data_IF_074845883719
#
_entry.id   IF_074845883719
#
_cell.length_a   1.000
_cell.length_b   1.000
_cell.length_c   1.000
_cell.angle_alpha   90.00
_cell.angle_beta   90.00
_cell.angle_gamma   90.00
#
_symmetry.space_group_name_H-M   'P 1'
#
loop_
_entity.id
_entity.type
_entity.pdbx_description
1 polymer ?
#
# COMPACT_ATOMS: atom_id res chain seq x y z
N UNK A 1 -0.17 13.58 6.12
CA UNK A 1 -1.06 13.76 4.90
C UNK A 1 -2.58 14.51 5.64
N UNK A 2 -2.84 15.59 5.45
CA UNK A 2 -4.30 15.84 5.56
C UNK A 2 -5.12 15.92 4.60
N UNK A 3 -6.48 15.49 4.17
CA UNK A 3 -7.69 15.60 3.50
C UNK A 3 -8.82 16.47 4.44
N UNK A 4 -9.56 17.17 3.21
CA UNK A 4 -10.28 18.04 4.03
C UNK A 4 -11.31 17.73 3.10
N UNK A 5 -12.88 17.87 3.39
CA UNK A 5 -13.54 17.30 2.50
C UNK A 5 -14.96 18.43 3.00
N UNK A 6 -15.53 19.64 2.39
CA UNK A 6 -16.84 20.03 2.28
C UNK A 6 -17.67 19.30 1.36
N UNK A 7 -18.78 18.83 2.58
CA UNK A 7 -19.95 17.79 1.50
C UNK A 7 -21.45 19.17 1.67
N UNK A 8 -22.15 18.81 0.73
CA UNK A 8 -23.61 19.77 0.85
C UNK A 8 -24.34 19.08 1.27
N UNK A 9 -24.10 17.68 1.15
CA UNK A 9 -25.22 16.56 1.39
C UNK A 9 -24.65 15.21 2.29
N UNK A 10 -25.14 14.90 3.52
CA UNK A 10 -25.04 13.53 4.27
C UNK A 10 -25.71 12.62 3.55
N UNK A 11 -25.28 12.00 2.37
CA UNK A 11 -26.00 10.52 2.04
C UNK A 11 -26.68 9.59 3.24
N UNK A 12 -27.84 9.10 2.95
CA UNK A 12 -28.56 7.89 3.61
C UNK A 12 -27.97 6.82 3.89
N UNK A 13 -27.71 6.53 5.11
CA UNK A 13 -27.14 5.48 5.21
C UNK A 13 -27.57 4.08 4.54
N UNK A 14 -28.38 3.77 4.42
CA UNK A 14 -29.48 2.63 3.47
C UNK A 14 -28.99 2.69 2.00
N UNK A 15 -28.80 3.59 1.27
CA UNK A 15 -27.78 3.37 0.00
C UNK A 15 -26.43 3.29 0.47
N UNK A 16 -26.10 2.88 1.40
CA UNK A 16 -24.71 2.62 1.97
C UNK A 16 -24.26 1.43 1.60
N UNK A 17 -25.33 0.46 2.07
CA UNK A 17 -25.57 -1.09 2.08
C UNK A 17 -26.06 -1.62 1.04
N UNK A 18 -26.57 -0.95 0.42
CA UNK A 18 -27.11 -1.43 -1.21
C UNK A 18 -25.86 -1.43 -2.32
N UNK A 19 -25.40 -0.30 -2.06
CA UNK A 19 -23.58 0.12 -2.83
C UNK A 19 -22.95 -0.57 -2.91
N UNK A 20 -22.88 -1.79 -1.98
CA UNK A 20 -21.64 -2.89 -1.87
C UNK A 20 -22.05 -4.20 -1.94
N UNK A 21 -22.90 -4.12 -2.52
CA UNK A 21 -23.57 -5.37 -3.61
C UNK A 21 -23.56 -5.32 -5.30
N UNK A 22 -23.65 -4.08 -5.14
CA UNK A 22 -23.39 -3.48 -6.80
C UNK A 22 -21.95 -2.87 -7.66
N UNK A 23 -21.23 -3.52 -8.38
CA UNK A 23 -20.08 -3.21 -9.43
C UNK A 23 -20.15 -1.87 -9.21
N UNK A 24 -19.08 -1.40 -8.91
CA UNK A 24 -18.53 -0.05 -8.35
C UNK A 24 -18.39 0.90 -9.80
N UNK A 25 -19.15 1.83 -10.02
CA UNK A 25 -18.77 2.66 -10.94
C UNK A 25 -17.19 3.14 -11.30
N UNK A 26 -17.29 3.29 -12.91
CA UNK A 26 -15.68 3.67 -13.01
C UNK A 26 -14.63 4.81 -12.09
N UNK A 27 -16.19 5.62 -11.89
CA UNK A 27 -15.22 6.86 -11.30
C UNK A 27 -15.08 6.95 -9.50
N UNK A 28 -16.03 5.76 -8.78
CA UNK A 28 -15.98 4.86 -7.56
C UNK A 28 -14.92 4.26 -7.68
N UNK A 29 -14.65 3.38 -8.53
CA UNK A 29 -13.27 2.76 -8.34
C UNK A 29 -12.27 3.35 -8.68
N UNK A 30 -12.20 4.33 -9.39
CA UNK A 30 -10.80 5.68 -9.29
C UNK A 30 -10.65 6.18 -8.23
N UNK A 31 -11.61 6.92 -7.40
CA UNK A 31 -12.09 6.70 -5.99
C UNK A 31 -11.42 5.90 -5.09
N UNK A 32 -11.54 5.03 -5.26
CA UNK A 32 -11.18 3.49 -4.30
C UNK A 32 -10.12 3.53 -4.41
N UNK A 33 -9.30 3.31 -5.64
CA UNK A 33 -8.04 3.01 -5.79
C UNK A 33 -7.25 3.69 -5.65
N UNK A 34 -7.34 5.30 -6.14
CA UNK A 34 -6.76 6.44 -5.25
C UNK A 34 -6.71 6.69 -3.68
N UNK A 35 -7.45 6.07 -2.05
CA UNK A 35 -7.93 6.04 -0.91
C UNK A 35 -7.03 4.62 -0.80
N UNK A 36 -6.97 3.54 -1.32
CA UNK A 36 -6.44 2.34 -1.26
C UNK A 36 -4.56 2.78 -1.26
N UNK A 37 -4.08 3.74 -2.51
CA UNK A 37 -2.67 3.50 -2.30
C UNK A 37 -2.47 4.65 -1.25
N UNK A 38 -3.03 5.87 -1.09
CA UNK A 38 -2.98 7.04 -0.22
C UNK A 38 -3.14 6.06 1.74
N UNK A 39 -4.13 5.07 1.81
CA UNK A 39 -4.14 4.14 3.07
C UNK A 39 -2.90 3.34 3.17
N UNK A 40 -2.51 3.18 2.15
CA UNK A 40 -0.72 1.99 1.90
C UNK A 40 0.12 2.62 2.53
N UNK A 41 0.24 4.19 1.51
CA UNK A 41 1.26 5.08 1.79
C UNK A 41 1.64 5.48 3.39
N UNK A 42 0.42 5.85 3.64
CA UNK A 42 0.51 5.99 5.76
C UNK A 42 0.73 5.02 6.01
N UNK A 43 0.50 3.71 6.18
CA UNK A 43 0.42 2.76 6.95
C UNK A 43 2.10 2.27 6.60
N UNK A 44 2.59 2.80 4.99
CA UNK A 44 4.34 2.45 4.93
C UNK A 44 5.01 3.22 6.04
N UNK A 45 4.56 4.72 6.28
CA UNK A 45 5.07 5.75 6.31
C UNK A 45 5.25 5.86 8.49
N UNK A 46 4.05 5.05 8.81
CA UNK A 46 4.47 4.75 10.12
C UNK A 46 4.75 3.32 10.45
N UNK A 47 5.62 2.81 9.68
CA UNK A 47 5.88 1.21 10.29
C UNK A 47 7.36 1.23 9.53
N UNK A 48 7.74 1.30 9.07
CA UNK A 48 9.14 1.28 8.17
C UNK A 48 9.60 2.53 7.91
N UNK A 49 11.24 2.46 8.15
CA UNK A 49 11.85 3.59 8.40
C UNK A 49 13.32 3.36 6.81
N UNK A 50 13.68 4.30 7.10
CA UNK A 50 14.95 4.35 5.42
C UNK A 50 15.75 3.70 5.52
N UNK A 51 16.27 2.30 6.66
CA UNK A 51 17.02 0.93 6.39
C UNK A 51 16.03 -0.17 5.81
N UNK A 52 14.84 -0.05 6.12
CA UNK A 52 14.03 -1.08 5.72
C UNK A 52 13.84 -1.33 4.49
N UNK A 53 14.06 -2.96 4.07
CA UNK A 53 14.08 -3.22 2.55
C UNK A 53 12.48 -3.23 1.58
N UNK A 54 12.99 -2.89 0.35
CA UNK A 54 12.03 -3.28 -0.54
C UNK A 54 12.25 -4.34 -1.33
N UNK A 55 12.05 -5.97 -1.36
CA UNK A 55 12.18 -7.10 -1.73
C UNK A 55 11.17 -6.98 -3.21
N UNK A 56 11.73 -7.39 -3.98
CA UNK A 56 11.14 -8.13 -5.07
C UNK A 56 11.79 -9.84 -5.60
N UNK A 57 10.52 -10.64 -5.42
CA UNK A 57 10.40 -12.12 -5.82
C UNK A 57 10.23 -11.82 -6.56
N UNK A 58 11.06 -13.04 -8.17
CA UNK A 58 10.59 -13.25 -8.92
C UNK A 58 10.86 -15.25 -9.23
N UNK A 59 9.99 -15.41 -10.19
CA UNK A 59 9.88 -16.45 -10.20
C UNK A 59 10.57 -17.09 -11.31
N UNK A 60 11.66 -18.11 -11.51
CA UNK A 60 11.94 -19.09 -12.66
C UNK A 60 11.01 -19.71 -13.65
N UNK A 61 11.15 -19.39 -15.15
CA UNK A 61 10.25 -19.89 -15.63
C UNK A 61 9.38 -20.75 -15.34
N UNK A 62 10.53 -22.00 -15.27
CA UNK A 62 9.83 -23.45 -14.99
C UNK A 62 9.26 -23.51 -13.90
N UNK A 63 9.41 -22.57 -12.79
CA UNK A 63 8.25 -22.28 -11.34
C UNK A 63 7.57 -21.36 -11.68
N UNK A 64 6.48 -21.08 -12.48
CA UNK A 64 6.05 -19.65 -12.65
C UNK A 64 4.80 -20.51 -12.40
N UNK A 65 4.14 -19.82 -11.39
CA UNK A 65 2.75 -20.31 -10.88
C UNK A 65 1.64 -19.79 -12.27
N UNK A 66 0.84 -20.67 -12.44
CA UNK A 66 -0.63 -20.87 -13.81
C UNK A 66 -1.25 -20.51 -12.70
N UNK A 67 -1.93 -20.04 -11.26
CA UNK A 67 -2.83 -19.56 -11.04
C UNK A 67 -2.60 -18.99 -9.73
N UNK A 68 -3.29 -18.13 -9.72
CA UNK A 68 -2.95 -17.09 -8.88
C UNK A 68 -2.88 -17.65 -7.37
N UNK A 69 -3.98 -18.43 -6.77
CA UNK A 69 -3.85 -19.19 -5.66
C UNK A 69 -2.63 -19.87 -5.17
N UNK A 70 -1.99 -20.36 -6.19
CA UNK A 70 -0.43 -21.13 -6.34
C UNK A 70 0.25 -19.69 -5.75
N UNK A 71 0.49 -19.00 -6.33
CA UNK A 71 1.35 -18.03 -6.39
C UNK A 71 1.17 -17.41 -4.88
N UNK A 72 -0.02 -16.68 -3.86
CA UNK A 72 -0.84 -16.80 -2.79
C UNK A 72 0.23 -17.48 -1.97
N UNK A 73 -0.36 -19.08 -1.97
CA UNK A 73 0.39 -19.81 -1.14
C UNK A 73 1.79 -20.02 -1.17
N UNK A 74 2.61 -19.90 -2.52
CA UNK A 74 4.05 -20.03 -2.29
C UNK A 74 4.46 -18.38 -1.12
N UNK A 75 4.06 -17.31 -1.45
CA UNK A 75 4.48 -16.23 -1.36
C UNK A 75 3.98 -16.27 0.80
N UNK A 76 3.12 -16.87 0.48
CA UNK A 76 2.52 -16.87 2.48
C UNK A 76 3.16 -18.18 2.75
N UNK A 77 3.59 -19.02 2.43
CA UNK A 77 4.51 -20.07 2.56
C UNK A 77 6.09 -19.39 2.52
N UNK A 78 6.80 -18.68 2.11
CA UNK A 78 7.69 -17.98 2.08
C UNK A 78 7.65 -17.10 3.60
N UNK A 79 6.74 -16.15 3.53
CA UNK A 79 6.81 -15.34 4.73
C UNK A 79 6.39 -16.06 6.09
N UNK A 80 5.67 -17.25 6.07
CA UNK A 80 5.91 -17.72 7.44
C UNK A 80 7.24 -18.49 7.80
N UNK A 81 7.70 -19.05 6.80
CA UNK A 81 9.49 -19.43 7.01
C UNK A 81 10.24 -18.01 7.72
N UNK A 82 10.40 -16.97 6.83
CA UNK A 82 10.82 -16.19 7.11
C UNK A 82 10.69 -15.46 8.79
N UNK A 83 9.49 -15.32 9.39
CA UNK A 83 8.80 -14.96 9.97
C UNK A 83 9.36 -15.59 11.45
N UNK A 84 9.57 -16.88 11.30
CA UNK A 84 9.62 -18.03 12.01
C UNK A 84 11.36 -17.95 11.84
N UNK A 85 12.57 -17.57 11.25
CA UNK A 85 13.85 -17.77 11.18
C UNK A 85 13.87 -16.29 12.04
N UNK A 86 13.30 -15.02 11.70
CA UNK A 86 13.66 -13.81 12.83
C UNK A 86 12.94 -14.24 14.07
N UNK A 87 11.65 -14.49 14.51
CA UNK A 87 11.49 -14.97 15.79
C UNK A 87 12.50 -15.77 16.43
N UNK A 88 13.19 -16.60 15.86
CA UNK A 88 14.76 -17.20 16.48
C UNK A 88 15.61 -16.25 16.93
N UNK A 89 15.46 -15.36 16.10
CA UNK A 89 16.40 -14.36 16.39
C UNK A 89 15.86 -13.11 17.54
N UNK A 90 14.77 -13.50 17.94
CA UNK A 90 14.13 -12.33 18.70
C UNK A 90 13.58 -10.83 17.99
N UNK A 91 13.07 -11.08 16.59
CA UNK A 91 12.60 -9.85 15.74
C UNK A 91 11.67 -10.11 15.22
N UNK A 92 10.46 -9.56 15.63
CA UNK A 92 9.18 -9.50 15.05
C UNK A 92 9.59 -9.06 13.14
N UNK A 93 8.90 -9.85 12.17
CA UNK A 93 8.70 -9.55 11.02
C UNK A 93 7.23 -8.84 10.73
N UNK A 94 7.52 -7.27 10.41
CA UNK A 94 6.31 -6.64 10.09
C UNK A 94 7.00 -6.30 8.52
N UNK A 95 5.50 -6.31 7.23
CA UNK A 95 5.63 -6.62 6.05
C UNK A 95 4.30 -6.01 5.67
N UNK A 96 4.33 -5.28 4.40
CA UNK A 96 3.75 -5.04 3.47
C UNK A 96 3.80 -5.87 2.04
N UNK A 97 2.84 -6.28 1.54
CA UNK A 97 3.51 -6.96 0.33
C UNK A 97 2.00 -6.85 -1.04
N UNK A 98 2.95 -7.39 -2.00
CA UNK A 98 1.95 -6.82 -3.83
C UNK A 98 2.32 -8.53 -4.51
N UNK A 99 1.45 -8.50 -5.37
CA UNK A 99 1.58 -9.35 -6.64
C UNK A 99 1.19 -8.88 -7.19
N UNK A 100 1.89 -8.81 -8.85
CA UNK A 100 1.87 -8.07 -9.57
C UNK A 100 1.88 -9.23 -11.06
N UNK A 101 1.27 -8.54 -11.90
CA UNK A 101 1.87 -9.32 -13.29
C UNK A 101 0.86 -10.14 -13.65
N UNK A 102 -0.03 -10.07 -12.91
CA UNK A 102 -1.40 -11.11 -13.66
C UNK A 102 -2.39 -10.57 -14.87
N UNK A 103 -2.35 -9.18 -14.76
CA UNK A 103 -3.28 -8.52 -15.76
C UNK A 103 -2.55 -7.79 -17.65
N UNK A 104 -0.91 -8.04 -16.90
CA UNK A 104 -0.18 -6.98 -17.95
C UNK A 104 0.14 -7.96 -18.79
N UNK A 105 0.12 -8.94 -19.07
CA UNK A 105 1.14 -10.54 -19.46
C UNK A 105 2.56 -9.83 -18.93
N UNK A 106 2.90 -9.18 -18.11
CA UNK A 106 4.01 -9.00 -17.37
C UNK A 106 4.21 -10.62 -16.49
N UNK A 107 5.97 -10.93 -16.07
CA UNK A 107 6.22 -11.61 -15.57
C UNK A 107 5.34 -11.11 -14.09
N UNK A 108 5.21 -12.33 -13.44
CA UNK A 108 4.59 -12.89 -11.91
C UNK A 108 5.74 -12.59 -11.18
N UNK A 109 4.94 -11.55 -9.90
CA UNK A 109 6.32 -11.36 -9.34
C UNK A 109 5.67 -10.60 -7.77
N UNK A 110 6.41 -10.69 -6.49
CA UNK A 110 5.46 -10.20 -5.53
C UNK A 110 6.85 -8.98 -5.54
N UNK A 111 6.70 -7.92 -4.84
CA UNK A 111 7.07 -6.90 -3.99
C UNK A 111 6.66 -7.16 -2.64
N UNK A 112 7.33 -6.95 -1.90
CA UNK A 112 7.56 -6.86 -0.14
C UNK A 112 8.19 -5.80 0.38
N UNK A 113 7.60 -4.68 1.43
CA UNK A 113 8.46 -4.01 2.26
C UNK A 113 8.43 -4.64 3.71
N UNK A 114 9.39 -5.31 3.72
CA UNK A 114 9.72 -5.59 5.10
C UNK A 114 10.77 -4.78 6.55
N UNK A 115 10.46 -5.03 7.53
CA UNK A 115 11.61 -4.09 7.99
C UNK A 115 12.95 -5.21 8.57
N UNK A 116 13.45 -5.09 7.35
CA UNK A 116 14.66 -6.25 7.27
C UNK A 116 15.65 -5.34 7.28
N UNK A 117 17.02 -6.25 7.54
CA UNK A 117 18.33 -5.53 8.02
C UNK A 117 19.16 -6.29 6.29
N UNK A 118 20.26 -5.43 6.43
CA UNK A 118 21.19 -6.44 5.33
C UNK A 118 21.88 -7.90 5.17
N UNK A 119 21.16 -8.02 6.85
CA UNK A 119 21.83 -9.03 7.44
C UNK A 119 20.76 -10.38 6.99
N UNK A 120 19.36 -10.20 6.72
CA UNK A 120 18.16 -11.17 6.09
C UNK A 120 18.64 -11.21 4.54
N UNK A 121 19.87 -10.43 3.91
CA UNK A 121 19.21 -11.23 2.18
C UNK A 121 19.68 -12.65 2.57
N UNK A 122 20.91 -13.16 3.00
CA UNK A 122 20.59 -14.29 2.37
C UNK A 122 19.71 -15.49 2.83
N UNK A 123 19.38 -14.59 3.61
CA UNK A 123 17.94 -15.64 4.52
C UNK A 123 16.95 -15.55 3.98
N UNK A 124 16.86 -14.67 3.31
CA UNK A 124 16.08 -14.54 1.94
C UNK A 124 15.69 -15.09 0.57
N UNK A 125 17.43 -14.78 0.48
CA UNK A 125 17.68 -15.76 -0.83
C UNK A 125 17.04 -17.17 -0.47
N UNK A 126 17.71 -17.52 0.21
CA UNK A 126 17.73 -18.79 0.62
C UNK A 126 16.10 -19.47 0.61
N UNK A 127 15.41 -18.95 1.60
CA UNK A 127 14.34 -19.31 1.79
C UNK A 127 13.28 -18.92 0.30
N UNK A 128 13.62 -18.10 -0.44
CA UNK A 128 12.65 -18.13 -1.88
C UNK A 128 13.10 -19.25 -3.01
N UNK A 129 14.78 -19.90 -2.88
CA UNK A 129 15.03 -20.22 -3.97
C UNK A 129 14.72 -21.73 -4.45
N UNK A 130 13.91 -22.56 -3.93
CA UNK A 130 13.00 -22.85 -4.39
C UNK A 130 11.87 -23.00 -5.68
N UNK A 131 11.45 -21.61 -5.50
CA UNK A 131 10.15 -21.07 -6.13
C UNK A 131 11.16 -19.67 -7.02
N UNK A 132 12.18 -19.29 -7.04
CA UNK A 132 12.88 -18.64 -7.90
C UNK A 132 14.95 -18.12 -7.17
N UNK A 133 15.49 -17.74 -8.07
CA UNK A 133 17.03 -17.67 -7.89
C UNK A 133 16.88 -15.91 -7.93
N UNK A 134 16.01 -15.07 -8.65
CA UNK A 134 16.00 -13.92 -8.71
C UNK A 134 15.46 -13.21 -7.68
N UNK A 135 16.17 -12.22 -6.87
CA UNK A 135 15.74 -11.51 -5.50
C UNK A 135 16.30 -10.45 -5.83
N UNK A 136 15.51 -9.20 -5.66
CA UNK A 136 16.17 -7.81 -5.83
C UNK A 136 16.20 -7.07 -4.27
N UNK A 137 16.86 -6.32 -4.14
CA UNK A 137 16.56 -5.39 -2.58
C UNK A 137 16.91 -3.84 -2.98
N UNK A 138 16.11 -3.45 -2.17
CA UNK A 138 16.21 -1.78 -2.46
C UNK A 138 15.89 -1.25 -1.54
N UNK A 139 16.60 -0.28 -0.81
CA UNK A 139 16.52 0.63 0.67
C UNK A 139 15.11 1.26 0.51
N UNK A 140 14.25 1.19 1.11
CA UNK A 140 12.67 1.84 1.34
C UNK A 140 12.97 3.12 0.98
N UNK A 141 13.93 3.60 1.91
CA UNK A 141 14.29 5.09 2.31
C UNK A 141 14.98 6.12 0.86
N UNK A 142 15.00 4.78 -0.02
CA UNK A 142 15.56 5.62 -1.18
C UNK A 142 14.61 6.78 -1.87
N UNK A 143 12.96 6.02 -1.94
CA UNK A 143 12.30 6.08 -2.90
C UNK A 143 10.77 7.20 -1.83
N UNK A 144 10.58 6.63 -0.60
CA UNK A 144 10.25 7.20 0.39
C UNK A 144 9.03 6.49 0.24
N UNK A 145 7.84 6.38 1.05
CA UNK A 145 6.70 6.13 1.69
C UNK A 145 5.60 6.34 0.39
N UNK A 146 5.79 7.56 -0.58
CA UNK A 146 4.40 7.96 -0.89
C UNK A 146 4.93 7.45 -2.42
N UNK A 147 6.22 7.11 -3.04
CA UNK A 147 6.83 6.44 -4.19
C UNK A 147 5.98 5.21 -4.26
N UNK A 148 7.06 4.52 -3.16
CA UNK A 148 6.50 2.96 -2.83
C UNK A 148 4.85 2.91 -2.72
N UNK A 149 3.91 3.50 -2.06
CA UNK A 149 2.80 3.43 -2.29
C UNK A 149 1.67 3.48 -3.48
N UNK A 150 2.48 4.50 -4.14
CA UNK A 150 1.85 4.67 -5.81
C UNK A 150 2.37 3.30 -6.69
N UNK A 151 3.72 3.12 -6.62
CA UNK A 151 4.09 2.30 -7.28
C UNK A 151 3.43 0.89 -7.31
N UNK A 152 3.17 0.69 -5.99
CA UNK A 152 3.26 -1.16 -5.66
C UNK A 152 1.32 -0.91 -5.83
N UNK A 153 0.73 0.32 -6.45
CA UNK A 153 -0.49 -0.09 -6.72
C UNK A 153 -0.66 0.47 -8.30
N UNK A 154 0.53 0.63 -8.60
CA UNK A 154 -0.06 0.97 -10.21
C UNK A 154 -0.70 0.11 -10.93
N UNK A 155 -0.90 -1.32 -10.87
CA UNK A 155 -1.15 -2.41 -11.80
C UNK A 155 -2.58 -1.69 -11.36
N UNK A 156 -3.41 -2.23 -10.08
CA UNK A 156 -5.01 -2.06 -9.85
C UNK A 156 -5.36 -0.31 -10.27
N UNK A 157 -4.92 0.29 -10.25
CA UNK A 157 -5.28 1.49 -10.62
C UNK A 157 -5.34 1.64 -12.07
N UNK A 158 -4.28 1.52 -12.93
CA UNK A 158 -4.55 1.77 -14.12
C UNK A 158 -5.38 0.70 -14.97
N UNK A 159 -5.47 -0.74 -14.46
CA UNK A 159 -6.10 -1.87 -14.84
C UNK A 159 -7.75 -2.10 -14.39
N UNK A 160 -7.88 -1.50 -13.12
CA UNK A 160 -8.99 -2.23 -12.10
C UNK A 160 -8.59 -3.28 -11.50
N UNK A 161 -9.15 -3.52 -10.54
CA UNK A 161 -9.64 -4.79 -10.02
C UNK A 161 -10.06 -6.42 -10.89
N UNK A 162 -9.76 -7.00 -10.35
CA UNK A 162 -10.21 -8.48 -11.48
C UNK A 162 -11.79 -8.73 -10.75
N UNK A 163 -11.92 -8.80 -9.09
CA UNK A 163 -13.15 -9.29 -8.90
C UNK A 163 -13.61 -8.33 -8.23
N UNK A 164 -14.48 -8.56 -7.03
CA UNK A 164 -15.28 -7.39 -6.28
C UNK A 164 -14.89 -8.76 -4.80
N UNK A 165 -13.93 -7.63 -4.20
CA UNK A 165 -13.67 -7.82 -2.85
C UNK A 165 -12.13 -8.07 -3.14
N UNK A 166 -11.18 -8.32 -4.20
CA UNK A 166 -9.88 -8.19 -4.59
C UNK A 166 -9.03 -7.38 -3.88
N UNK A 167 -8.55 -7.89 -2.83
CA UNK A 167 -7.18 -6.97 -2.12
C UNK A 167 -5.89 -6.57 -2.62
N UNK A 168 -6.08 -4.85 -2.96
CA UNK A 168 -4.59 -4.96 -3.81
C UNK A 168 -3.24 -5.10 -3.34
N UNK A 169 -3.35 -5.06 -1.87
CA UNK A 169 -2.11 -4.88 -0.80
C UNK A 169 -2.76 -5.67 0.38
N UNK A 170 -1.68 -6.18 1.04
CA UNK A 170 -1.72 -6.93 2.19
C UNK A 170 -0.42 -6.84 3.30
N UNK A 171 -0.79 -6.67 4.92
CA UNK A 171 0.05 -6.30 5.58
C UNK A 171 0.12 -7.44 6.90
N UNK A 172 1.21 -7.71 7.49
CA UNK A 172 1.34 -8.09 8.68
C UNK A 172 0.37 -7.65 9.93
N UNK A 173 -0.30 -8.67 10.98
CA UNK A 173 -1.34 -7.87 12.06
C UNK A 173 -0.89 -7.02 12.89
N UNK A 174 0.63 -6.60 13.12
CA UNK A 174 1.04 -6.37 14.09
C UNK A 174 1.87 -4.82 14.01
N UNK A 175 1.43 -4.05 12.32
CA UNK A 175 1.45 -2.87 11.97
C UNK A 175 0.48 -1.91 12.96
N UNK A 176 1.35 -1.05 13.15
CA UNK A 176 0.33 0.20 13.61
C UNK A 176 -0.63 1.23 12.38
N UNK A 177 -1.49 1.20 12.74
CA UNK A 177 -2.43 1.97 12.05
C UNK A 177 -2.48 3.26 12.00
N UNK A 178 -2.61 3.83 10.48
CA UNK A 178 -2.19 5.57 10.49
C UNK A 178 -3.07 6.04 11.83
N UNK A 179 -2.83 7.50 12.43
CA UNK A 179 -3.86 8.08 13.17
C UNK A 179 -4.53 8.66 11.80
N UNK A 180 -5.92 8.68 12.45
CA UNK A 180 -7.18 9.62 11.44
C UNK A 180 -8.10 9.91 12.44
N UNK A 181 -7.46 11.55 12.36
CA UNK A 181 -8.57 12.45 13.04
C UNK A 181 -9.62 13.04 11.82
N UNK A 182 -10.95 13.14 12.84
CA UNK A 182 -12.00 14.48 11.82
C UNK A 182 -12.64 14.91 12.79
N UNK A 183 -12.85 16.89 12.11
CA UNK A 183 -13.22 17.61 12.35
C UNK A 183 -14.03 18.11 12.02
N UNK A 184 -14.95 18.83 12.33
CA UNK A 184 -15.80 20.04 11.47
C UNK A 184 -15.21 21.06 11.40
N UNK A 185 -15.31 21.56 9.91
CA UNK A 185 -14.59 23.00 9.29
C UNK A 185 -15.67 24.31 9.30
N UNK A 186 -15.69 24.71 9.72
CA UNK A 186 -16.75 26.22 9.04
C UNK A 186 -16.28 26.31 7.77
N UNK A 187 -17.37 26.91 6.92
CA UNK A 187 -17.27 27.59 5.78
C UNK A 187 -15.89 28.71 5.69
N UNK A 188 -15.12 28.59 4.25
CA UNK A 188 -13.72 29.32 3.84
C UNK A 188 -12.53 29.04 5.36
N UNK A 189 -12.62 28.05 5.78
CA UNK A 189 -11.48 27.57 6.33
C UNK A 189 -10.46 26.83 5.63
N UNK A 190 -9.12 26.98 5.62
CA UNK A 190 -8.15 26.61 5.23
C UNK A 190 -7.70 25.16 5.51
N UNK A 191 -6.82 24.13 4.62
CA UNK A 191 -6.27 23.27 5.04
C UNK A 191 -4.74 23.91 5.30
N UNK A 192 -4.17 24.04 6.63
CA UNK A 192 -3.19 24.58 6.82
C UNK A 192 -2.23 23.39 7.50
N UNK A 193 -0.68 23.02 6.84
CA UNK A 193 -0.01 22.08 7.20
C UNK A 193 0.42 22.96 8.52
N UNK A 194 0.47 21.41 9.64
CA UNK A 194 1.67 21.91 10.70
C UNK A 194 2.47 22.75 11.08
N UNK A 195 2.85 23.36 11.80
CA UNK A 195 4.38 24.31 11.82
C UNK A 195 5.41 23.60 11.74
N UNK A 196 6.49 23.95 10.68
CA UNK A 196 7.84 23.54 10.28
C UNK A 196 7.65 22.33 9.43
N UNK A 197 6.23 21.73 8.94
CA UNK A 197 5.95 20.94 7.99
C UNK A 197 6.57 21.49 6.26
N UNK A 198 6.87 20.34 5.48
CA UNK A 198 6.84 20.73 4.53
C UNK A 198 6.15 20.57 3.52
N UNK A 199 5.52 21.19 2.87
CA UNK A 199 4.29 20.68 1.79
C UNK A 199 4.70 19.97 0.43
N UNK A 200 4.35 18.58 -0.17
CA UNK A 200 5.13 18.02 -0.60
C UNK A 200 4.11 17.65 -1.92
N UNK A 201 2.52 17.66 -1.85
CA UNK A 201 1.72 17.58 -2.63
C UNK A 201 0.90 19.06 -1.87
N UNK A 202 -0.22 19.20 -2.46
CA UNK A 202 -1.58 19.88 -2.55
C UNK A 202 -2.24 20.35 -3.84
N UNK A 203 -3.80 19.67 -3.66
CA UNK A 203 -4.62 20.01 -4.88
C UNK A 203 -5.54 20.50 -4.01
N UNK A 204 -6.38 21.67 -4.89
CA UNK A 204 -8.02 21.91 -4.50
C UNK A 204 -8.98 21.77 -6.15
N UNK A 205 -10.06 21.31 -5.79
CA UNK A 205 -11.03 21.14 -6.83
C UNK A 205 -12.60 21.54 -6.01
N UNK A 206 -12.54 22.48 -6.94
CA UNK A 206 -14.41 22.59 -6.88
C UNK A 206 -15.30 22.41 -7.85
N UNK A 207 -16.41 22.10 -7.21
CA UNK A 207 -17.53 21.69 -8.01
C UNK A 207 -18.96 21.90 -7.37
N UNK A 208 -19.90 21.37 -8.07
CA UNK A 208 -21.65 21.25 -8.15
C UNK A 208 -21.89 20.84 -6.63
N UNK A 209 -20.78 20.16 -5.84
CA UNK A 209 -20.74 19.19 -4.38
C UNK A 209 -20.01 19.79 -3.46
N UNK A 210 -19.41 21.05 -3.73
CA UNK A 210 -18.71 21.26 -2.99
C UNK A 210 -16.78 21.66 -3.27
N UNK A 211 -15.96 22.09 -2.20
CA UNK A 211 -14.67 22.43 -2.37
C UNK A 211 -14.35 21.32 -1.38
N UNK A 212 -12.76 21.00 -2.14
CA UNK A 212 -12.70 19.41 -2.05
C UNK A 212 -10.59 19.89 -1.92
N UNK A 213 -9.77 20.08 -0.78
CA UNK A 213 -8.46 20.60 -1.12
C UNK A 213 -7.95 18.89 -0.21
N UNK A 214 -6.55 18.83 -1.00
CA UNK A 214 -5.58 17.67 -0.49
C UNK A 214 -4.37 18.64 -0.40
N UNK A 215 -3.95 18.11 0.83
CA UNK A 215 -2.61 18.37 1.33
C UNK A 215 -1.66 17.30 2.17
N UNK A 216 -0.30 16.96 1.09
CA UNK A 216 0.92 16.08 2.10
C UNK A 216 1.77 16.83 2.89
N UNK A 217 2.03 16.38 3.40
CA UNK A 217 2.93 16.98 4.21
C UNK A 217 3.80 16.31 5.07
N UNK A 218 5.47 16.54 5.22
CA UNK A 218 6.17 15.83 6.12
C UNK A 218 6.49 16.57 6.98
N UNK A 219 7.21 16.19 8.39
CA UNK A 219 7.78 17.40 9.00
C UNK A 219 8.81 16.90 9.73
N UNK A 220 10.01 17.68 9.42
CA UNK A 220 11.65 17.21 9.43
C UNK A 220 11.57 16.23 11.05
N UNK A 221 12.33 15.47 10.64
CA UNK A 221 13.15 14.37 11.87
C UNK A 221 13.27 15.54 12.85
N UNK A 222 13.04 15.23 14.04
CA UNK A 222 12.48 15.82 15.27
C UNK A 222 14.63 15.13 16.10
#
# INVERSE_FOLDING_TARGET
MAVQYTAIHAGNQTARREARASISSPARESLNAKLSWQKLMLTLAANFCRDDLVVTLTYRDDDLPIRREDADRRLTNFIRAFRKARRETGKELLYARITEGYHSGGRLHHHLIVNATGNDFDLIRDLWKKNGDDVDFEPFGKDGPERWGKYLTKEPREKGRRYVGDRTWRTSQHMQKPIVTSTLVEEGDDLRPPAGAFITDKAEVQNCYGRFCHMMAVLPES
#
